data_IF_426189205152
#
_entry.id   IF_426189205152
#
_cell.length_a   1.000
_cell.length_b   1.000
_cell.length_c   1.000
_cell.angle_alpha   90.00
_cell.angle_beta   90.00
_cell.angle_gamma   90.00
#
_symmetry.space_group_name_H-M   'P 1'
#
loop_
_entity.id
_entity.type
_entity.pdbx_description
1 polymer ?
#
# COMPACT_ATOMS: atom_id res chain seq x y z
N UNK A 1 -12.54 -2.78 4.63
CA UNK A 1 -10.86 -3.03 4.35
C UNK A 1 -10.70 -3.59 3.07
N UNK A 2 -9.98 -3.87 2.06
CA UNK A 2 -9.77 -4.64 1.18
C UNK A 2 -9.18 -5.97 1.33
N UNK A 3 -10.14 -7.31 1.32
CA UNK A 3 -9.61 -8.24 1.13
C UNK A 3 -8.02 -8.96 0.52
N UNK A 4 -7.58 -9.12 0.82
CA UNK A 4 -6.14 -9.50 0.17
C UNK A 4 -6.06 -11.08 0.71
N UNK A 5 -6.36 -11.82 -1.30
CA UNK A 5 -6.80 -13.14 -1.46
C UNK A 5 -5.32 -13.97 -0.80
N UNK A 6 -4.96 -14.90 -0.62
CA UNK A 6 -3.57 -15.67 -0.94
C UNK A 6 -3.15 -15.63 -2.08
N UNK A 7 -1.29 -15.88 -2.28
CA UNK A 7 -1.01 -15.62 -3.59
C UNK A 7 -1.19 -13.90 -4.10
N UNK A 8 -1.60 -13.37 -3.49
CA UNK A 8 -1.87 -11.81 -4.13
C UNK A 8 -0.71 -10.66 -3.38
N UNK A 9 -0.33 -10.58 -4.09
CA UNK A 9 1.36 -9.67 -3.90
C UNK A 9 0.60 -8.32 -4.04
N UNK A 10 1.11 -7.67 -3.08
CA UNK A 10 0.86 -6.14 -2.89
C UNK A 10 2.35 -5.48 -3.15
N UNK A 11 2.63 -4.57 -4.09
CA UNK A 11 3.24 -3.60 -4.30
C UNK A 11 3.05 -2.35 -3.70
N UNK A 12 4.41 -2.17 -3.15
CA UNK A 12 4.51 -0.31 -2.93
C UNK A 12 5.11 0.27 -3.85
N UNK A 13 5.03 1.33 -4.50
CA UNK A 13 5.63 1.96 -5.46
C UNK A 13 6.51 3.25 -4.22
N UNK A 14 8.15 3.14 -4.71
CA UNK A 14 8.44 4.32 -3.98
C UNK A 14 8.23 5.88 -4.17
N UNK A 15 8.61 6.50 -3.57
CA UNK A 15 8.58 7.84 -3.59
C UNK A 15 7.20 8.49 -4.01
N UNK A 16 7.14 9.68 -4.42
CA UNK A 16 5.24 10.47 -4.27
C UNK A 16 4.98 10.38 -5.73
N UNK A 17 3.35 9.96 -5.49
CA UNK A 17 2.69 10.07 -6.95
C UNK A 17 1.10 11.08 -7.02
N UNK A 18 1.63 11.31 -8.24
CA UNK A 18 0.11 12.56 -8.03
C UNK A 18 -1.08 11.89 -7.98
N UNK A 19 -1.59 12.02 -6.82
CA UNK A 19 -2.75 11.63 -6.29
C UNK A 19 -3.88 11.87 -6.81
N UNK A 20 -3.80 12.95 -8.05
CA UNK A 20 -5.23 13.54 -8.91
C UNK A 20 -5.10 12.31 -9.69
N UNK A 21 -4.34 11.24 -10.41
CA UNK A 21 -4.31 9.91 -11.13
C UNK A 21 -5.80 9.28 -10.53
N UNK A 22 -5.74 8.42 -11.80
CA UNK A 22 -6.79 7.59 -11.16
C UNK A 22 -6.85 5.94 -11.95
N UNK A 23 -7.31 5.62 -11.84
CA UNK A 23 -6.90 3.95 -12.10
C UNK A 23 -5.81 3.52 -13.64
N UNK A 24 -6.24 3.90 -14.51
CA UNK A 24 -5.53 3.93 -15.83
C UNK A 24 -4.25 4.56 -15.84
N UNK A 25 -3.94 5.47 -15.33
CA UNK A 25 -3.23 6.50 -14.86
C UNK A 25 -1.77 5.42 -14.04
N UNK A 26 -2.40 5.25 -13.13
CA UNK A 26 -1.74 4.53 -11.88
C UNK A 26 -1.31 2.88 -12.55
N UNK A 27 -1.80 2.73 -13.15
CA UNK A 27 -2.09 1.24 -13.58
C UNK A 27 -0.73 1.29 -15.25
N UNK A 28 -0.64 2.39 -15.92
CA UNK A 28 0.89 3.07 -16.56
C UNK A 28 1.83 2.95 -15.54
N UNK A 29 1.63 3.56 -14.35
CA UNK A 29 2.77 3.79 -13.42
C UNK A 29 3.61 2.56 -13.01
N UNK A 30 2.36 1.38 -12.47
CA UNK A 30 2.61 0.30 -12.23
C UNK A 30 3.07 -0.34 -12.97
N UNK A 31 3.08 -0.55 -13.96
CA UNK A 31 3.95 -0.88 -15.56
C UNK A 31 5.23 -0.56 -15.58
N UNK A 32 5.33 0.74 -15.35
CA UNK A 32 6.45 1.59 -16.02
C UNK A 32 7.54 1.07 -14.93
N UNK A 33 7.19 2.04 -13.49
CA UNK A 33 8.14 1.83 -12.76
C UNK A 33 8.22 0.94 -11.10
N UNK A 34 6.94 -0.17 -11.86
CA UNK A 34 7.20 -1.34 -10.46
C UNK A 34 7.58 -2.38 -11.47
N UNK A 35 7.44 -2.31 -12.86
CA UNK A 35 7.85 -3.44 -13.63
C UNK A 35 7.05 -4.71 -13.80
N UNK A 36 5.63 -4.64 -13.00
CA UNK A 36 4.55 -5.40 -12.96
C UNK A 36 3.16 -5.18 -13.88
N UNK A 37 2.40 -6.04 -14.39
CA UNK A 37 1.56 -6.31 -15.08
C UNK A 37 0.08 -5.47 -14.12
N UNK A 38 -0.56 -4.51 -14.60
CA UNK A 38 -1.87 -3.97 -13.28
C UNK A 38 -2.62 -5.08 -13.49
N UNK A 39 -2.84 -5.67 -14.33
CA UNK A 39 -4.30 -7.06 -14.90
C UNK A 39 -3.62 -8.46 -14.06
N UNK A 40 -2.73 -8.58 -13.00
CA UNK A 40 -2.96 -9.76 -12.57
C UNK A 40 -3.50 -9.72 -11.46
N UNK A 41 -4.59 -9.13 -10.92
CA UNK A 41 -5.13 -9.23 -9.59
C UNK A 41 -4.09 -8.64 -8.12
N UNK A 42 -2.60 -8.61 -8.88
CA UNK A 42 -2.03 -7.55 -7.44
C UNK A 42 -2.80 -6.73 -7.37
N UNK A 43 -1.95 -5.92 -6.04
CA UNK A 43 -2.57 -5.07 -5.23
C UNK A 43 -1.03 -3.85 -5.44
N UNK A 44 -1.62 -2.60 -5.86
CA UNK A 44 -0.10 -1.61 -6.47
C UNK A 44 -0.90 -0.85 -5.56
N UNK A 45 0.14 -0.01 -4.65
CA UNK A 45 -0.15 0.97 -3.78
C UNK A 45 0.60 2.25 -3.69
N UNK A 46 0.24 3.53 -3.62
CA UNK A 46 0.99 4.96 -4.22
C UNK A 46 0.38 5.46 -2.95
N UNK A 47 1.67 6.56 -2.88
CA UNK A 47 1.61 7.50 -2.00
C UNK A 47 1.48 9.18 -2.43
N UNK A 48 0.92 9.90 -1.76
CA UNK A 48 0.90 11.06 -1.92
C UNK A 48 1.57 11.88 -1.01
N UNK A 49 2.48 13.63 -1.93
CA UNK A 49 3.09 14.13 -1.44
C UNK A 49 2.89 14.11 0.14
N UNK A 50 1.76 14.69 0.95
CA UNK A 50 1.53 14.97 2.25
C UNK A 50 1.84 13.91 3.31
N UNK A 51 1.52 12.33 2.60
CA UNK A 51 2.39 11.27 3.19
C UNK A 51 0.63 10.67 3.90
N UNK A 52 -0.41 11.91 3.85
CA UNK A 52 -1.95 11.30 4.67
C UNK A 52 -2.76 10.45 3.77
N UNK A 53 -2.44 10.61 2.16
CA UNK A 53 -3.25 9.83 1.15
C UNK A 53 -2.87 8.61 0.60
N UNK A 54 -3.34 7.64 0.77
CA UNK A 54 -3.23 6.32 0.14
C UNK A 54 -4.21 6.30 -1.23
N UNK A 55 -3.50 5.74 -2.53
CA UNK A 55 -4.11 5.29 -3.47
C UNK A 55 -4.06 3.39 -4.03
N UNK A 56 -4.86 2.76 -3.98
CA UNK A 56 -4.75 1.28 -4.03
C UNK A 56 -4.92 1.13 -5.10
N UNK A 57 -4.52 0.30 -6.43
CA UNK A 57 -5.22 -0.24 -7.76
C UNK A 57 -5.39 -1.61 -7.43
N UNK A 58 -6.49 -2.56 -7.89
CA UNK A 58 -5.87 -3.28 -8.49
C UNK A 58 -7.03 -4.28 -9.68
N UNK A 59 -7.03 -5.37 -10.58
CA UNK A 59 -7.53 -6.51 -11.05
C UNK A 59 -8.18 -6.90 -10.55
N UNK A 60 -10.03 -6.70 -10.55
CA UNK A 60 -10.38 -8.06 -9.70
C UNK A 60 -10.87 -9.63 -10.37
N UNK A 61 -10.42 -9.17 -11.85
CA UNK A 61 -10.72 -10.55 -12.67
C UNK A 61 -11.75 -9.97 -13.66
N UNK A 62 -12.75 -8.81 -13.63
CA UNK A 62 -14.07 -8.55 -14.35
C UNK A 62 -13.59 -6.99 -14.40
N UNK A 63 -13.23 -6.10 -13.32
CA UNK A 63 -12.93 -4.84 -13.21
C UNK A 63 -12.03 -4.11 -12.79
N UNK A 64 -11.54 -2.68 -13.38
CA UNK A 64 -10.79 -2.05 -12.31
C UNK A 64 -11.43 -1.46 -11.16
N UNK A 65 -10.32 -1.38 -9.79
CA UNK A 65 -10.92 -1.27 -8.78
C UNK A 65 -9.56 -0.23 -8.35
N UNK A 66 -10.66 0.66 -7.66
CA UNK A 66 -9.93 1.83 -6.77
C UNK A 66 -9.80 2.24 -5.55
N UNK A 67 -9.20 2.09 -4.36
CA UNK A 67 -9.44 2.04 -3.44
C UNK A 67 -8.31 3.71 -2.88
N UNK A 68 -9.30 4.73 -2.23
CA UNK A 68 -8.84 5.42 -1.56
C UNK A 68 -8.38 5.69 -0.39
N UNK A 69 -8.04 6.38 0.87
CA UNK A 69 -8.10 6.65 1.97
C UNK A 69 -7.15 7.92 2.07
N UNK A 70 -7.95 9.01 2.75
CA UNK A 70 -6.89 10.10 3.54
C UNK A 70 -7.33 10.36 5.15
N UNK A 71 -5.89 10.07 5.93
CA UNK A 71 -6.14 10.41 7.10
C UNK A 71 -6.63 11.48 7.61
N UNK A 72 -7.61 12.22 8.50
CA UNK A 72 -7.68 13.18 9.06
C UNK A 72 -7.08 14.03 9.76
N UNK A 73 -5.73 13.35 10.24
CA UNK A 73 -4.83 13.99 11.37
C UNK A 73 -3.50 12.66 10.96
N UNK A 74 -2.30 13.45 10.97
CA UNK A 74 -1.23 12.84 10.87
C UNK A 74 -0.96 11.90 9.39
N UNK A 75 -0.40 11.20 9.11
CA UNK A 75 0.31 10.45 8.43
C UNK A 75 0.07 8.95 8.46
N UNK A 76 0.15 8.11 7.47
CA UNK A 76 0.24 6.86 7.20
C UNK A 76 2.54 6.37 7.42
N UNK A 77 2.17 5.64 8.14
CA UNK A 77 3.63 5.20 8.17
C UNK A 77 4.37 4.54 6.92
N UNK A 78 5.11 5.40 6.00
CA UNK A 78 5.74 4.92 4.68
C UNK A 78 7.03 4.30 4.95
N UNK A 79 7.03 3.05 4.53
CA UNK A 79 8.67 2.17 4.57
C UNK A 79 9.66 3.22 3.55
N UNK A 80 10.73 3.11 4.45
CA UNK A 80 11.73 3.70 3.48
C UNK A 80 11.88 2.53 1.66
N UNK A 81 11.87 3.21 0.62
CA UNK A 81 12.16 2.50 -0.52
C UNK A 81 14.00 3.10 -0.69
N UNK A 82 14.79 2.37 -1.41
CA UNK A 82 15.95 2.84 -2.32
C UNK A 82 16.06 2.31 -3.06
N UNK A 83 14.53 1.54 -3.80
CA UNK A 83 14.74 1.07 -5.29
C UNK A 83 12.79 1.61 -5.50
N UNK A 84 12.89 0.95 -6.99
CA UNK A 84 11.70 1.77 -7.05
C UNK A 84 10.50 1.12 -6.44
N UNK A 85 10.16 -0.09 -5.94
CA UNK A 85 9.28 -0.63 -5.50
C UNK A 85 9.81 -1.29 -4.20
N UNK A 86 8.64 -1.67 -3.29
CA UNK A 86 8.52 -2.41 -1.72
C UNK A 86 7.38 -3.40 -2.19
N UNK A 87 7.67 -4.73 -1.84
CA UNK A 87 6.56 -5.91 -1.57
C UNK A 87 6.33 -5.72 -0.06
N UNK A 88 4.45 -5.57 0.14
CA UNK A 88 4.13 -5.70 1.30
C UNK A 88 3.99 -7.02 1.40
N UNK A 89 3.59 -7.58 2.51
CA UNK A 89 2.71 -8.77 3.25
C UNK A 89 1.34 -8.08 3.09
N UNK A 90 0.31 -8.76 3.52
CA UNK A 90 -1.04 -8.18 3.74
C UNK A 90 -1.03 -7.79 5.11
N UNK A 91 -0.38 -8.49 5.78
CA UNK A 91 -0.53 -8.04 7.39
C UNK A 91 0.55 -6.39 7.44
N UNK A 92 0.97 -6.24 7.00
CA UNK A 92 1.82 -5.14 6.79
C UNK A 92 1.16 -4.32 5.85
N UNK A 93 0.55 -3.87 4.84
CA UNK A 93 -0.62 -3.89 4.35
C UNK A 93 -2.05 -3.19 4.88
N UNK A 94 -2.14 -4.06 5.63
CA UNK A 94 -3.60 -3.92 7.03
C UNK A 94 -3.12 -3.18 7.94
N UNK A 95 -1.80 -2.85 8.56
CA UNK A 95 -0.93 -1.90 9.27
C UNK A 95 -1.05 -0.70 9.07
N UNK A 96 -0.06 -0.74 7.71
CA UNK A 96 -0.08 0.71 6.86
C UNK A 96 -1.61 1.26 6.59
N UNK A 97 -2.86 0.72 6.31
CA UNK A 97 -4.24 1.24 6.17
C UNK A 97 -4.32 1.63 7.77
N UNK A 98 -4.15 1.21 8.64
CA UNK A 98 -4.57 1.17 9.97
C UNK A 98 -3.94 2.55 10.38
N UNK A 99 -2.84 2.65 9.66
CA UNK A 99 -1.78 4.02 10.29
C UNK A 99 -0.71 3.40 11.91
N UNK A 100 -0.50 2.26 11.62
CA UNK A 100 0.06 1.62 12.52
C UNK A 100 1.71 1.66 12.44
N UNK A 101 2.95 2.04 12.82
CA UNK A 101 3.22 2.30 12.43
C UNK A 101 3.95 0.70 12.57
N UNK A 102 4.21 -0.38 11.81
CA UNK A 102 4.55 -1.57 10.95
C UNK A 102 6.18 -1.95 10.88
N UNK A 103 7.21 -0.78 10.77
CA UNK A 103 8.26 -1.10 10.96
C UNK A 103 9.07 -1.29 11.92
N UNK A 104 8.47 -1.29 13.10
CA UNK A 104 8.59 -1.73 14.28
C UNK A 104 8.06 -2.71 15.30
N UNK A 105 7.53 -3.46 14.54
CA UNK A 105 6.27 -4.91 15.34
C UNK A 105 6.75 -4.90 16.57
N UNK A 106 5.60 -4.52 17.00
CA UNK A 106 5.28 -4.95 18.76
C UNK A 106 4.74 -6.24 19.14
N UNK A 107 5.87 -7.09 20.24
CA UNK A 107 4.75 -8.50 19.83
C UNK A 107 3.52 -8.69 20.93
N UNK A 108 2.70 -9.45 20.38
CA UNK A 108 1.35 -9.43 20.78
C UNK A 108 1.00 -9.23 22.26
N UNK A 109 2.19 -9.84 23.02
CA UNK A 109 2.55 -9.78 24.42
C UNK A 109 4.23 -9.31 25.09
N UNK A 110 3.76 -8.83 25.88
CA UNK A 110 4.77 -7.90 26.27
C UNK A 110 5.12 -8.20 27.73
N UNK A 111 6.01 -9.47 28.25
CA UNK A 111 5.81 -9.68 29.84
C UNK A 111 6.32 -8.67 30.64
N UNK A 112 7.05 -7.80 30.58
CA UNK A 112 7.08 -6.57 31.45
C UNK A 112 6.29 -5.97 31.99
N UNK A 113 5.38 -5.85 30.75
CA UNK A 113 4.00 -4.89 31.01
C UNK A 113 3.24 -5.35 32.21
N UNK A 114 3.38 -7.04 32.73
CA UNK A 114 2.99 -7.46 34.26
C UNK A 114 3.34 -7.43 35.31
N UNK A 115 4.47 -6.31 35.36
CA UNK A 115 4.89 -5.98 36.28
C UNK A 115 4.65 -4.39 36.18
#
# INVERSE_FOLDING_TARGET
MIPVPSNTRVWLAAGVTDMRRGFTTLAAQAEQTLKQDPFTGHLFVFRGRRGDLIKIIWWDGQGACLFSKRLEKGRFVWPSAKEGKIALTAAQLAMLLEGIDWRLPQRSWTPLKAG
#
